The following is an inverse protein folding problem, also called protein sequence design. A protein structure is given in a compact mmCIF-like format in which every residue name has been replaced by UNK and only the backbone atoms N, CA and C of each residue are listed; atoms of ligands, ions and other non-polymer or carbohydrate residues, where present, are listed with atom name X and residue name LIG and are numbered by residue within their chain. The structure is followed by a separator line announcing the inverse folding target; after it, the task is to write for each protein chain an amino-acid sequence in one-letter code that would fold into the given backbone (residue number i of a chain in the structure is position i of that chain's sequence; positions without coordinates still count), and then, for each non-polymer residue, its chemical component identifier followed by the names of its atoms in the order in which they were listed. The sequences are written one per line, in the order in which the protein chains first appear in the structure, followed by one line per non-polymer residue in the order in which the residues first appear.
data_IF_402814466985
#
_entry.id   IF_402814466985
#
_cell.length_a   1.000
_cell.length_b   1.000
_cell.length_c   1.000
_cell.angle_alpha   90.00
_cell.angle_beta   90.00
_cell.angle_gamma   90.00
#
_symmetry.space_group_name_H-M   'P 1'
#
loop_
_entity.id
_entity.type
_entity.pdbx_description
1 polymer ?
#
# COMPACT_ATOMS: atom_id res chain seq x y z
N UNK A 1 -10.82 0.33 -3.31
CA UNK A 1 -10.50 -0.61 -5.19
C UNK A 1 -10.30 -1.87 -4.32
N UNK A 2 -8.88 -2.09 -3.22
CA UNK A 2 -8.84 -3.28 -1.90
C UNK A 2 -9.94 -3.74 -1.30
N UNK A 3 -10.98 -3.34 -1.07
CA UNK A 3 -12.12 -3.38 -0.48
C UNK A 3 -13.21 -3.75 -1.50
N UNK A 4 -13.48 -3.90 -2.70
CA UNK A 4 -13.89 -3.87 -3.58
C UNK A 4 -13.79 -5.43 -4.25
N UNK A 5 -12.45 -5.16 -4.30
CA UNK A 5 -11.74 -6.60 -4.58
C UNK A 5 -12.01 -7.70 -3.60
N UNK A 6 -11.89 -7.10 -2.64
CA UNK A 6 -12.17 -8.30 -1.35
C UNK A 6 -13.45 -8.87 -1.33
N UNK A 7 -14.98 -8.34 -2.12
CA UNK A 7 -16.25 -8.74 -1.93
C UNK A 7 -16.51 -8.85 -3.16
N UNK A 8 -15.48 -9.66 -4.36
CA UNK A 8 -15.86 -10.19 -5.12
C UNK A 8 -16.18 -10.93 -5.27
N UNK A 9 -18.00 -10.60 -5.93
CA UNK A 9 -18.69 -12.19 -6.13
C UNK A 9 -18.48 -12.74 -7.58
N UNK A 10 -17.37 -12.65 -8.37
CA UNK A 10 -16.94 -13.07 -9.12
C UNK A 10 -15.71 -12.71 -9.94
N UNK A 11 -14.80 -13.42 -10.56
CA UNK A 11 -13.84 -13.17 -10.81
C UNK A 11 -13.46 -12.34 -11.74
N UNK A 12 -14.86 -11.44 -12.93
CA UNK A 12 -14.77 -10.16 -13.71
C UNK A 12 -14.73 -8.93 -12.57
N UNK A 13 -15.10 -9.55 -11.81
CA UNK A 13 -15.30 -7.79 -10.62
C UNK A 13 -14.08 -7.77 -10.15
N UNK A 14 -13.35 -8.73 -9.68
CA UNK A 14 -11.84 -9.05 -9.36
C UNK A 14 -11.01 -8.76 -10.36
N UNK A 15 -11.11 -8.62 -11.39
CA UNK A 15 -10.51 -8.22 -12.65
C UNK A 15 -10.95 -6.56 -12.69
N UNK A 16 -11.71 -6.11 -12.45
CA UNK A 16 -12.44 -4.61 -12.86
C UNK A 16 -11.57 -3.91 -11.50
N UNK A 17 -11.57 -4.50 -10.23
CA UNK A 17 -11.03 -3.89 -9.11
C UNK A 17 -9.18 -3.83 -9.23
N UNK A 18 -8.73 -5.02 -10.27
CA UNK A 18 -7.37 -4.97 -9.95
C UNK A 18 -6.54 -3.75 -10.72
N UNK A 19 -7.57 -3.34 -11.69
CA UNK A 19 -6.92 -2.50 -12.48
C UNK A 19 -6.85 -0.86 -11.47
N UNK A 20 -7.60 -0.35 -10.72
CA UNK A 20 -7.19 0.76 -10.26
C UNK A 20 -6.48 0.43 -8.94
N UNK A 21 -6.00 -0.74 -8.44
CA UNK A 21 -5.59 -1.44 -7.16
C UNK A 21 -3.77 -0.68 -7.81
N UNK A 22 -3.87 -1.61 -9.06
CA UNK A 22 -2.48 -1.48 -9.56
C UNK A 22 -2.24 0.00 -9.63
N UNK A 23 -3.07 0.86 -10.51
CA UNK A 23 -2.64 2.14 -10.88
C UNK A 23 -2.09 2.65 -9.60
N UNK A 24 -3.44 2.42 -8.35
CA UNK A 24 -3.16 3.54 -7.21
C UNK A 24 -1.77 3.11 -6.90
N UNK A 25 -1.21 1.92 -6.65
CA UNK A 25 -0.25 1.37 -5.90
C UNK A 25 1.03 1.98 -6.84
N UNK A 26 1.19 2.07 -8.14
CA UNK A 26 2.03 2.24 -8.93
C UNK A 26 2.39 3.62 -8.71
N UNK A 27 0.99 4.71 -8.63
CA UNK A 27 1.71 5.92 -8.61
C UNK A 27 2.04 6.14 -7.26
N UNK A 28 1.72 5.49 -6.14
CA UNK A 28 2.06 5.64 -4.75
C UNK A 28 4.07 5.12 -4.72
N UNK A 29 4.33 3.95 -4.77
CA UNK A 29 5.30 3.97 -5.19
C UNK A 29 6.31 4.93 -6.07
N UNK A 30 5.80 5.40 -7.19
CA UNK A 30 6.45 6.45 -8.26
C UNK A 30 6.67 7.88 -7.65
N UNK A 31 5.45 8.48 -7.09
CA UNK A 31 5.11 9.52 -6.03
C UNK A 31 6.17 9.73 -4.76
N UNK A 32 6.24 8.05 -4.05
CA UNK A 32 7.19 8.06 -3.02
C UNK A 32 8.27 8.48 -3.24
N UNK A 33 8.74 7.85 -4.83
CA UNK A 33 10.38 7.83 -4.51
C UNK A 33 10.74 9.05 -5.30
N UNK A 34 9.98 9.94 -5.98
CA UNK A 34 9.89 11.60 -6.26
C UNK A 34 10.13 12.25 -5.11
N UNK A 35 9.41 12.33 -4.58
CA UNK A 35 9.48 12.74 -3.03
C UNK A 35 10.74 13.06 -2.56
N UNK A 36 10.96 11.43 -1.87
CA UNK A 36 12.02 11.42 -1.42
C UNK A 36 13.35 11.80 -2.20
N UNK A 37 13.49 11.92 -3.47
CA UNK A 37 14.51 12.18 -4.31
C UNK A 37 14.70 13.79 -4.43
N UNK A 38 13.49 14.69 -4.37
CA UNK A 38 13.56 15.88 -4.64
C UNK A 38 13.74 16.63 -2.98
N UNK A 39 13.32 15.63 -2.02
CA UNK A 39 13.53 16.21 -0.22
C UNK A 39 15.30 15.78 -0.37
N UNK A 40 15.73 15.19 -0.84
CA UNK A 40 16.74 14.71 -0.44
C UNK A 40 18.07 15.72 -1.21
N UNK A 41 19.34 16.18 -0.11
CA UNK A 41 20.32 16.54 -0.97
C UNK A 41 21.05 15.48 -2.28
N UNK A 42 21.89 16.07 -3.12
CA UNK A 42 22.09 15.62 -4.22
C UNK A 42 22.67 14.18 -4.49
N UNK A 43 23.92 14.58 -3.45
CA UNK A 43 24.67 13.95 -2.70
C UNK A 43 24.46 11.94 -1.37
N UNK A 44 23.31 12.45 -1.62
CA UNK A 44 22.38 11.49 -0.70
C UNK A 44 21.65 10.42 -1.11
N UNK A 45 20.91 10.81 -2.03
CA UNK A 45 19.57 10.54 -2.75
C UNK A 45 19.56 9.24 -2.79
N UNK A 46 20.73 8.70 -3.68
CA UNK A 46 20.84 6.94 -3.27
C UNK A 46 20.54 5.88 -1.95
N UNK A 47 21.38 7.13 -1.12
CA UNK A 47 21.13 6.47 0.18
C UNK A 47 19.99 6.66 0.79
N UNK A 48 18.74 7.80 0.62
CA UNK A 48 17.99 7.61 1.02
C UNK A 48 16.78 6.89 0.19
N UNK A 49 16.82 6.65 -0.94
CA UNK A 49 16.35 5.68 -1.44
C UNK A 49 16.12 4.33 -1.40
N UNK A 50 18.00 3.84 -0.69
CA UNK A 50 17.59 2.91 -0.12
C UNK A 50 16.94 2.39 0.99
N UNK A 51 17.58 3.10 2.22
CA UNK A 51 16.56 3.63 3.29
C UNK A 51 15.25 3.77 3.22
N UNK A 52 14.50 4.29 1.94
CA UNK A 52 12.85 4.40 1.76
C UNK A 52 12.18 2.96 1.34
N UNK A 53 13.21 1.90 0.54
CA UNK A 53 13.38 1.07 0.11
C UNK A 53 13.81 -0.33 1.13
N UNK A 54 14.40 -0.17 2.31
CA UNK A 54 14.66 -1.29 3.38
C UNK A 54 13.30 -0.96 3.96
N UNK A 55 12.98 0.27 4.51
CA UNK A 55 11.61 0.66 5.31
C UNK A 55 10.63 0.01 4.34
N UNK A 56 10.18 0.43 3.26
CA UNK A 56 8.92 -0.44 2.60
C UNK A 56 9.40 -1.73 2.45
N UNK A 57 9.95 -2.76 2.21
CA UNK A 57 10.27 -3.78 2.10
C UNK A 57 10.57 -4.96 3.20
N UNK A 58 11.05 -4.14 4.35
CA UNK A 58 11.28 -4.54 5.99
C UNK A 58 9.68 -4.57 6.36
N UNK A 59 8.95 -3.81 5.76
CA UNK A 59 7.48 -3.95 6.69
C UNK A 59 6.71 -5.39 5.96
N UNK A 60 6.93 -6.00 4.76
CA UNK A 60 6.56 -6.65 4.64
C UNK A 60 6.75 -7.83 5.35
N UNK A 61 7.75 -8.39 5.95
CA UNK A 61 7.48 -9.36 7.04
C UNK A 61 7.20 -9.19 8.30
N UNK A 62 6.40 -7.85 8.69
CA UNK A 62 5.31 -8.01 9.61
C UNK A 62 4.55 -7.87 8.89
N UNK A 63 3.77 -7.59 8.20
CA UNK A 63 2.55 -7.80 7.42
C UNK A 63 2.00 -9.02 6.97
N UNK A 64 2.85 -9.58 6.87
CA UNK A 64 2.39 -10.88 5.94
C UNK A 64 1.94 -12.02 7.04
N UNK A 65 2.51 -11.85 8.19
CA UNK A 65 2.03 -12.82 9.40
C UNK A 65 0.84 -12.21 9.80
N UNK A 66 0.78 -10.95 9.80
CA UNK A 66 -0.12 -10.74 10.56
C UNK A 66 -1.72 -10.67 9.41
N UNK A 67 -1.57 -10.56 8.12
CA UNK A 67 -2.32 -10.42 6.95
C UNK A 67 -2.94 -12.11 7.19
N UNK A 68 -1.87 -13.42 7.04
CA UNK A 68 -2.02 -13.91 7.41
C UNK A 68 -2.80 -14.85 8.72
N UNK A 69 -2.80 -14.20 9.68
CA UNK A 69 -3.42 -14.56 10.37
C UNK A 69 -5.04 -14.21 10.76
N UNK A 70 -5.36 -13.06 10.06
CA UNK A 70 -6.21 -12.31 9.95
C UNK A 70 -7.38 -13.18 8.97
N UNK A 71 -6.27 -13.50 7.73
CA UNK A 71 -7.02 -14.89 7.04
C UNK A 71 -7.71 -16.28 7.37
N UNK A 72 -6.43 -16.90 8.17
CA UNK A 72 -6.70 -17.78 9.11
C UNK A 72 -7.88 -18.31 10.58
N UNK A 73 -8.03 -16.47 11.11
CA UNK A 73 -9.14 -16.49 12.18
C UNK A 73 -10.14 -16.04 11.71
N UNK A 74 -10.13 -14.98 10.94
CA UNK A 74 -11.46 -14.04 10.95
C UNK A 74 -11.99 -14.79 9.22
N UNK A 75 -11.68 -14.53 7.93
CA UNK A 75 -11.96 -14.84 6.65
C UNK A 75 -10.80 -14.17 5.64
N UNK A 76 -10.19 -14.59 4.55
CA UNK A 76 -9.44 -13.92 3.68
C UNK A 76 -9.84 -13.19 3.36
N UNK A 77 -11.38 -12.82 2.94
CA UNK A 77 -11.88 -10.99 2.80
C UNK A 77 -11.49 -10.19 3.43
N UNK A 78 -11.14 -10.61 5.07
CA UNK A 78 -11.24 -9.51 5.33
C UNK A 78 -9.64 -8.93 5.71
N UNK A 79 -8.81 -10.14 5.05
CA UNK A 79 -7.10 -10.04 5.11
C UNK A 79 -7.05 -8.77 3.86
N UNK A 80 -7.63 -8.62 2.70
CA UNK A 80 -7.70 -7.46 1.61
C UNK A 80 -8.12 -6.58 2.51
N UNK A 81 -9.86 -6.42 3.00
CA UNK A 81 -10.34 -5.42 3.20
C UNK A 81 -9.65 -4.54 4.30
N UNK A 82 -8.96 -5.07 5.47
CA UNK A 82 -7.89 -4.70 6.14
C UNK A 82 -6.86 -3.57 5.55
N UNK A 83 -6.29 -3.88 4.72
CA UNK A 83 -5.24 -3.35 4.21
C UNK A 83 -5.75 -1.89 3.44
N UNK A 84 -7.31 -1.96 2.68
CA UNK A 84 -8.43 -0.81 1.71
C UNK A 84 -8.76 0.42 3.02
N UNK A 85 -8.80 -0.52 4.29
CA UNK A 85 -9.30 0.29 5.22
C UNK A 85 -8.08 1.64 6.10
N UNK A 86 -6.57 0.64 5.82
CA UNK A 86 -5.66 1.06 6.37
C UNK A 86 -4.91 2.32 5.04
N UNK A 87 -4.85 1.78 4.08
CA UNK A 87 -4.71 2.83 2.92
C UNK A 87 -5.78 4.36 3.08
N UNK A 88 -6.95 4.34 3.14
CA UNK A 88 -8.05 5.26 3.36
C UNK A 88 -7.38 6.23 4.89
N UNK A 89 -7.34 5.34 5.50
CA UNK A 89 -7.18 6.18 7.27
C UNK A 89 -5.33 6.89 6.46
N UNK A 90 -4.60 6.50 6.42
CA UNK A 90 -3.50 6.72 5.97
C UNK A 90 -3.51 8.14 4.80
N UNK A 91 -4.20 8.15 3.81
CA UNK A 91 -4.70 8.58 3.03
C UNK A 91 -5.29 10.31 3.35
N UNK A 92 -6.23 10.09 4.15
CA UNK A 92 -7.02 10.86 5.29
C UNK A 92 -5.97 11.36 6.20
N UNK A 93 -5.24 11.17 6.88
CA UNK A 93 -4.06 11.80 7.74
C UNK A 93 -3.14 12.33 6.85
N UNK A 94 -2.74 12.06 5.39
CA UNK A 94 -2.04 12.61 4.53
C UNK A 94 -2.40 14.00 4.42
N UNK A 95 -3.72 14.01 3.50
CA UNK A 95 -4.90 15.47 3.44
C UNK A 95 -4.15 16.31 4.50
N UNK A 96 -4.74 15.65 5.94
CA UNK A 96 -5.08 16.46 6.89
C UNK A 96 -3.43 17.12 7.51
N UNK A 97 -2.61 16.28 7.47
CA UNK A 97 -1.08 16.71 7.87
C UNK A 97 -0.48 17.10 6.85
N UNK A 98 -0.33 17.27 5.03
CA UNK A 98 -0.13 18.37 4.28
C UNK A 98 -0.81 19.76 3.83
N UNK A 99 -1.91 20.05 4.85
CA UNK A 99 -2.17 21.64 5.50
C UNK A 99 -1.42 22.05 5.94
#
# INVERSE_FOLDING_TARGET
ASIGMAFASNVWLAFFWSIPLGIGGAAMIASGNAISQQESPPDMRGRLLALTAVAFLGSTPIGGPITGLIADSISPEWSLAYGGVIALVCAVVAVVAWR
#
